data_IF_013791403339
#
_entry.id   IF_013791403339
#
_cell.length_a   1.000
_cell.length_b   1.000
_cell.length_c   1.000
_cell.angle_alpha   90.00
_cell.angle_beta   90.00
_cell.angle_gamma   90.00
#
_symmetry.space_group_name_H-M   'P 1'
#
loop_
_entity.id
_entity.type
_entity.pdbx_description
1 polymer ?
#
# COMPACT_ATOMS: atom_id res chain seq x y z
N UNK A 1 11.45 -17.69 -3.13
CA UNK A 1 10.72 -16.11 -2.15
C UNK A 1 10.34 -15.53 -3.29
N UNK A 2 9.43 -15.01 -3.46
CA UNK A 2 8.62 -14.18 -4.57
C UNK A 2 8.97 -12.92 -4.21
N UNK A 3 9.10 -12.01 -5.71
CA UNK A 3 9.27 -10.45 -5.19
C UNK A 3 8.53 -9.72 -4.50
N UNK A 4 7.21 -10.08 -4.01
CA UNK A 4 6.42 -9.40 -2.92
C UNK A 4 6.84 -9.81 -1.73
N UNK A 5 7.38 -11.05 -1.15
CA UNK A 5 8.17 -11.62 -0.29
C UNK A 5 9.66 -10.50 0.11
N UNK A 6 10.14 -10.72 -0.68
CA UNK A 6 11.34 -9.74 -0.65
C UNK A 6 11.23 -8.39 -0.35
N UNK A 7 10.27 -8.15 -1.07
CA UNK A 7 9.89 -6.41 -0.64
C UNK A 7 9.23 -6.24 0.36
N UNK A 8 8.40 -7.06 0.26
CA UNK A 8 7.77 -7.01 3.11
C UNK A 8 8.76 -7.19 3.53
N UNK A 9 10.35 -7.89 3.33
CA UNK A 9 11.31 -8.12 3.81
C UNK A 9 12.21 -6.48 3.99
N UNK A 10 12.02 -5.69 3.07
CA UNK A 10 12.69 -4.45 3.46
C UNK A 10 13.91 -4.82 2.30
N UNK A 11 13.75 -5.80 1.24
CA UNK A 11 14.88 -6.33 0.67
C UNK A 11 15.32 -5.86 -0.67
N UNK A 12 13.99 -4.96 -1.18
CA UNK A 12 13.71 -4.02 -2.73
C UNK A 12 13.25 -2.66 -2.43
N UNK A 13 14.49 -1.73 -1.63
CA UNK A 13 14.12 -0.05 -1.54
C UNK A 13 13.86 0.48 -3.02
N UNK A 14 14.15 0.20 -3.65
CA UNK A 14 14.55 0.57 -5.31
C UNK A 14 13.58 0.19 -6.38
N UNK A 15 12.33 -0.64 -5.88
CA UNK A 15 11.18 -1.51 -6.17
C UNK A 15 9.88 -0.64 -5.51
N UNK A 16 8.72 -0.76 -6.10
CA UNK A 16 7.33 -0.41 -6.03
C UNK A 16 6.53 -1.61 -6.02
N UNK A 17 5.77 -2.21 -4.99
CA UNK A 17 4.44 -3.18 -4.74
C UNK A 17 3.30 -2.04 -5.03
N UNK A 18 2.47 -2.90 -6.32
CA UNK A 18 1.31 -1.93 -6.70
C UNK A 18 0.25 -3.15 -6.69
N UNK A 19 -0.62 -2.99 -6.11
CA UNK A 19 -2.04 -3.86 -6.29
C UNK A 19 -2.64 -3.19 -6.64
N UNK A 20 -3.75 -4.19 -7.75
CA UNK A 20 -4.91 -4.14 -8.50
C UNK A 20 -5.59 -5.14 -7.89
N UNK A 21 -7.17 -4.74 -7.75
CA UNK A 21 -8.37 -5.73 -7.90
C UNK A 21 -8.54 -6.72 -9.42
N UNK A 22 -8.97 -7.07 -9.54
CA UNK A 22 -9.47 -8.29 -11.09
C UNK A 22 -10.96 -7.41 -11.07
N UNK A 23 -11.64 -6.53 -10.30
CA UNK A 23 -12.94 -5.53 -10.43
C UNK A 23 -12.00 -4.18 -11.16
N UNK A 24 -11.03 -3.76 -10.55
CA UNK A 24 -10.60 -2.56 -11.45
C UNK A 24 -9.88 -2.75 -12.70
N UNK A 25 -9.10 -3.89 -12.82
CA UNK A 25 -8.84 -4.78 -14.22
C UNK A 25 -9.86 -4.78 -14.93
N UNK A 26 -10.40 -5.18 -14.72
CA UNK A 26 -11.93 -5.83 -15.84
C UNK A 26 -12.36 -4.32 -16.08
N UNK A 27 -12.85 -3.46 -15.52
CA UNK A 27 -13.32 -2.27 -15.23
C UNK A 27 -12.12 -1.18 -16.51
N UNK A 28 -11.36 -1.53 -16.51
CA UNK A 28 -10.10 -0.98 -17.40
C UNK A 28 -10.06 -1.23 -18.65
N UNK A 29 -10.71 -3.10 -18.67
CA UNK A 29 -10.32 -3.45 -20.05
C UNK A 29 -8.89 -4.05 -19.94
N UNK A 30 -8.10 -3.82 -18.72
CA UNK A 30 -6.43 -4.58 -18.54
C UNK A 30 -6.48 -6.21 -18.08
N UNK A 31 -5.81 -6.52 -18.99
CA UNK A 31 -5.74 -8.25 -18.62
C UNK A 31 -3.82 -7.81 -17.67
N UNK A 32 -3.86 -8.75 -16.22
CA UNK A 32 -2.54 -8.70 -15.39
C UNK A 32 -1.72 -9.07 -16.39
N UNK A 33 -0.23 -9.03 -17.29
CA UNK A 33 0.61 -9.53 -18.04
C UNK A 33 1.37 -10.00 -17.21
N UNK A 34 1.65 -9.26 -16.19
CA UNK A 34 2.83 -9.56 -15.13
C UNK A 34 1.98 -9.51 -13.61
N UNK A 35 2.54 -10.05 -12.99
CA UNK A 35 2.19 -9.85 -11.41
C UNK A 35 2.10 -11.16 -10.56
N UNK A 36 2.25 -11.13 -9.38
CA UNK A 36 1.59 -12.48 -8.17
C UNK A 36 0.23 -12.11 -7.90
N UNK A 37 -0.38 -13.33 -8.20
CA UNK A 37 -1.83 -13.25 -8.21
C UNK A 37 -1.83 -13.79 -6.52
N UNK A 38 -3.24 -12.97 -6.03
CA UNK A 38 -3.56 -13.20 -5.12
C UNK A 38 -4.71 -13.23 -4.69
N UNK A 39 -5.24 -13.40 -3.38
CA UNK A 39 -6.71 -13.65 -3.26
C UNK A 39 -7.91 -12.55 -4.16
N UNK A 40 -7.74 -11.53 -3.98
CA UNK A 40 -8.77 -10.47 -4.07
C UNK A 40 -7.93 -9.56 -5.30
N UNK A 41 -7.05 -10.50 -6.32
CA UNK A 41 -6.54 -9.54 -7.53
C UNK A 41 -4.70 -9.68 -7.71
N UNK A 42 -4.51 -8.84 -8.14
CA UNK A 42 -2.66 -9.15 -8.17
C UNK A 42 -1.70 -8.19 -7.61
N UNK A 43 -0.51 -8.37 -6.78
CA UNK A 43 0.11 -7.66 -6.95
C UNK A 43 1.59 -7.68 -7.84
N UNK A 44 1.66 -6.35 -7.75
CA UNK A 44 3.32 -6.29 -8.89
C UNK A 44 4.27 -5.58 -8.50
N UNK A 45 5.67 -6.01 -8.31
CA UNK A 45 6.28 -5.70 -7.78
C UNK A 45 7.74 -5.04 -8.76
N UNK A 46 8.18 -4.11 -8.56
CA UNK A 46 9.25 -3.54 -10.39
C UNK A 46 9.57 -2.67 -9.63
N UNK A 47 10.69 -2.13 -10.80
CA UNK A 47 11.61 -1.05 -10.49
C UNK A 47 10.35 0.27 -10.18
N UNK A 48 10.93 0.88 -9.44
CA UNK A 48 10.21 2.61 -8.76
C UNK A 48 9.72 3.01 -10.12
N UNK A 49 10.92 3.59 -11.40
CA UNK A 49 11.06 4.41 -12.17
C UNK A 49 10.09 3.60 -13.38
N UNK A 50 10.02 2.09 -13.46
CA UNK A 50 8.67 1.57 -14.05
C UNK A 50 7.45 1.73 -13.73
N UNK A 51 7.32 1.41 -12.27
CA UNK A 51 6.23 0.97 -11.22
C UNK A 51 5.20 2.32 -11.45
N UNK A 52 6.24 3.37 -11.23
CA UNK A 52 5.19 4.63 -11.50
C UNK A 52 4.96 5.14 -12.66
N UNK A 53 5.63 4.86 -13.96
CA UNK A 53 4.74 5.10 -14.98
C UNK A 53 3.82 3.80 -15.51
N UNK A 54 3.97 2.15 -14.74
CA UNK A 54 2.44 1.75 -15.08
C UNK A 54 1.57 2.05 -14.34
N UNK A 55 2.01 2.51 -13.01
CA UNK A 55 0.51 3.09 -11.87
C UNK A 55 -0.02 4.10 -12.83
N UNK A 56 0.68 5.18 -13.45
CA UNK A 56 0.16 6.07 -14.25
C UNK A 56 -0.82 5.87 -15.54
N UNK A 57 -0.10 4.58 -16.21
CA UNK A 57 -0.58 4.12 -17.34
C UNK A 57 -1.98 3.17 -16.92
N UNK A 58 -1.69 2.79 -15.70
CA UNK A 58 -2.84 1.83 -15.18
C UNK A 58 -4.26 2.87 -14.61
N UNK A 59 -3.86 3.50 -14.09
CA UNK A 59 -4.48 4.22 -13.14
C UNK A 59 -5.43 5.83 -13.51
N UNK A 60 -4.74 6.17 -14.75
CA UNK A 60 -4.29 7.68 -15.03
C UNK A 60 -4.24 8.62 -13.84
N UNK A 61 -3.87 8.49 -12.65
CA UNK A 61 -3.24 9.33 -12.03
C UNK A 61 -1.93 8.80 -12.20
N UNK A 62 -1.05 10.15 -11.26
CA UNK A 62 0.39 10.43 -11.01
C UNK A 62 0.67 9.73 -9.93
N UNK A 63 1.62 8.77 -9.85
CA UNK A 63 1.63 8.18 -7.87
C UNK A 63 1.81 9.25 -7.30
N UNK A 64 3.39 10.00 -7.42
CA UNK A 64 3.10 10.82 -6.33
C UNK A 64 2.19 11.83 -6.04
N UNK A 65 1.56 12.33 -7.34
CA UNK A 65 -0.13 13.52 -6.53
C UNK A 65 -0.86 12.03 -5.64
N UNK A 66 -1.21 10.76 -5.83
CA UNK A 66 -2.17 10.13 -5.26
C UNK A 66 -1.33 10.17 -3.85
N UNK A 67 -0.39 9.61 -3.90
CA UNK A 67 0.49 9.20 -2.56
C UNK A 67 0.44 10.23 -1.85
N UNK A 68 0.71 12.17 -2.11
CA UNK A 68 0.42 12.95 -1.42
C UNK A 68 -0.58 13.23 -1.28
N UNK A 69 -1.81 12.95 -1.86
CA UNK A 69 -3.61 12.99 -1.49
C UNK A 69 -3.91 12.00 -0.40
N UNK A 70 -3.26 10.76 -0.54
CA UNK A 70 -3.64 9.70 0.93
C UNK A 70 -3.09 9.95 2.29
N UNK A 71 -1.66 10.96 2.05
CA UNK A 71 -0.92 10.83 3.42
C UNK A 71 -1.54 11.60 4.00
N UNK A 72 -2.76 12.49 4.19
CA UNK A 72 -3.69 13.61 5.43
C UNK A 72 -4.40 12.93 6.34
N UNK A 73 -5.09 11.15 5.19
CA UNK A 73 -5.44 10.03 5.78
C UNK A 73 -5.23 8.94 6.07
N UNK A 74 -5.23 8.59 7.25
CA UNK A 74 -5.01 7.03 8.00
C UNK A 74 -5.85 6.07 8.09
N UNK A 75 -5.06 4.81 7.70
CA UNK A 75 -6.37 3.62 7.10
C UNK A 75 -5.66 2.29 7.56
N UNK A 76 -6.08 1.45 7.78
CA UNK A 76 -5.29 0.34 7.95
C UNK A 76 -4.69 -0.41 6.17
N UNK A 77 -3.98 -0.71 6.27
CA UNK A 77 -3.48 -1.71 5.38
C UNK A 77 -3.45 -2.62 5.17
N UNK A 78 -3.74 -3.94 4.58
CA UNK A 78 -2.95 -5.52 4.65
C UNK A 78 -1.78 -5.43 4.52
N UNK A 79 -1.13 -6.76 5.54
CA UNK A 79 1.27 -6.30 5.22
C UNK A 79 0.94 -7.13 4.34
N UNK A 80 0.11 -7.86 3.50
CA UNK A 80 0.40 -8.85 2.05
C UNK A 80 0.29 -7.88 1.33
N UNK A 81 -0.13 -6.56 1.26
CA UNK A 81 -0.58 -5.63 0.28
C UNK A 81 -1.83 -5.91 -0.60
N UNK A 82 -2.86 -6.56 -0.29
CA UNK A 82 -3.86 -7.25 -0.72
C UNK A 82 -5.33 -6.57 -0.62
N UNK A 83 -5.40 -5.46 0.16
CA UNK A 83 -6.48 -5.00 0.83
C UNK A 83 -6.14 -4.37 1.97
N UNK A 84 -7.28 -3.53 2.55
CA UNK A 84 -7.00 -2.57 3.40
C UNK A 84 -8.75 -2.31 4.44
N UNK A 85 -8.64 -1.98 5.67
CA UNK A 85 -9.94 -1.00 5.84
C UNK A 85 -10.20 0.24 5.52
N UNK A 86 -10.96 0.91 4.72
CA UNK A 86 -11.37 2.33 4.34
C UNK A 86 -11.76 2.86 6.08
N UNK A 87 -10.69 3.92 6.38
CA UNK A 87 -11.31 4.83 7.38
C UNK A 87 -12.50 5.09 7.28
N UNK A 88 -13.04 6.21 5.86
CA UNK A 88 -14.29 6.42 5.92
C UNK A 88 -16.08 5.22 5.78
N UNK A 89 -15.18 4.07 5.78
CA UNK A 89 -15.92 2.84 6.23
C UNK A 89 -17.13 2.58 7.50
N UNK A 90 -18.47 2.53 7.74
CA UNK A 90 -19.15 2.39 9.36
C UNK A 90 -19.25 1.10 8.92
N UNK A 91 -18.09 0.42 9.47
CA UNK A 91 -18.45 -1.33 9.74
C UNK A 91 -18.17 -2.43 8.59
N UNK A 92 -18.88 -3.04 8.73
CA UNK A 92 -18.39 -4.32 6.81
C UNK A 92 -19.50 -3.95 6.10
N UNK A 93 -19.15 -2.67 5.28
CA UNK A 93 -19.71 -2.07 4.30
C UNK A 93 -18.94 -2.75 3.05
N UNK A 94 -19.79 -3.20 2.19
CA UNK A 94 -19.19 -4.00 0.93
C UNK A 94 -18.42 -2.83 0.00
N UNK A 95 -19.32 -1.49 -0.12
CA UNK A 95 -18.83 -0.07 -0.82
C UNK A 95 -17.85 0.30 -0.58
N UNK A 96 -16.74 -0.32 0.52
CA UNK A 96 -15.76 0.23 0.97
C UNK A 96 -14.58 -0.66 0.31
N UNK A 97 -14.52 -1.32 -0.50
CA UNK A 97 -13.78 -2.43 -1.11
C UNK A 97 -12.29 -1.37 -1.47
N UNK A 98 -11.42 -1.97 -1.71
CA UNK A 98 -9.83 -1.26 -2.09
C UNK A 98 -9.59 -1.74 -3.69
N UNK A 99 -9.79 -0.57 -4.33
CA UNK A 99 -9.33 -1.00 -5.55
C UNK A 99 -8.16 -1.00 -6.11
N UNK A 100 -6.98 -0.77 -5.58
CA UNK A 100 -5.77 -0.40 -5.38
C UNK A 100 -5.16 0.01 -4.68
N UNK A 101 -3.62 -0.86 -4.54
CA UNK A 101 -2.60 -0.13 -3.11
C UNK A 101 -1.24 0.45 -4.35
N UNK A 102 -0.65 1.64 -3.79
CA UNK A 102 0.57 2.02 -4.51
C UNK A 102 1.57 1.63 -3.07
N UNK A 103 3.01 0.96 -3.00
CA UNK A 103 3.70 0.89 -1.71
C UNK A 103 5.31 1.05 -2.54
N UNK A 104 6.27 1.49 -1.57
CA UNK A 104 7.39 1.70 -1.34
C UNK A 104 7.89 1.12 -0.28
N UNK A 105 9.23 1.05 -0.23
CA UNK A 105 9.72 0.34 1.56
C UNK A 105 11.29 1.89 0.98
N UNK A 106 11.50 1.58 2.56
CA UNK A 106 12.81 2.81 2.60
C UNK A 106 13.60 2.08 3.44
N UNK A 107 15.21 2.59 3.09
CA UNK A 107 15.68 1.57 4.07
C UNK A 107 15.86 2.28 5.52
N UNK A 108 16.59 1.72 6.63
CA UNK A 108 16.28 2.43 7.99
C UNK A 108 17.09 3.80 7.77
N UNK A 109 17.02 5.22 8.42
CA UNK A 109 17.49 6.41 8.94
C UNK A 109 17.49 6.29 10.04
N UNK A 110 18.45 6.29 10.68
CA UNK A 110 18.69 7.22 12.24
C UNK A 110 18.83 8.80 12.23
N UNK A 111 19.14 9.51 10.97
CA UNK A 111 19.01 10.81 11.15
C UNK A 111 17.40 10.96 11.04
N UNK A 112 16.52 10.56 10.76
CA UNK A 112 15.16 11.12 10.42
C UNK A 112 14.36 10.92 11.71
N UNK A 113 15.10 10.09 12.29
CA UNK A 113 14.06 9.65 13.79
C UNK A 113 12.71 8.64 13.41
N UNK A 114 11.62 8.35 14.27
CA UNK A 114 10.81 7.62 14.69
C UNK A 114 10.85 6.56 13.96
N UNK A 115 10.02 6.06 13.22
CA UNK A 115 9.28 4.68 12.37
C UNK A 115 11.22 4.35 11.39
N UNK A 116 11.81 5.64 11.00
CA UNK A 116 13.22 5.04 10.44
C UNK A 116 14.09 4.84 11.09
N UNK A 117 13.96 5.23 11.99
CA UNK A 117 15.17 4.91 13.43
C UNK A 117 15.28 3.62 13.59
N UNK A 118 13.67 2.85 13.21
CA UNK A 118 13.57 1.32 14.26
C UNK A 118 14.11 0.56 13.55
N UNK A 119 13.38 0.88 11.63
CA UNK A 119 13.89 -0.56 10.52
C UNK A 119 14.26 -0.01 9.72
N UNK A 120 13.49 -0.84 8.56
CA UNK A 120 13.09 -0.68 7.10
C UNK A 120 12.06 -0.07 6.74
N UNK A 121 11.54 0.98 6.78
CA UNK A 121 10.20 1.57 6.93
C UNK A 121 9.15 0.93 5.34
N UNK A 122 7.84 0.22 5.43
CA UNK A 122 7.09 0.39 4.07
C UNK A 122 5.64 1.37 4.43
N UNK A 123 6.12 2.25 3.37
CA UNK A 123 5.04 2.94 2.92
C UNK A 123 3.82 2.93 1.68
N UNK A 124 2.30 2.66 2.39
CA UNK A 124 1.51 1.86 1.71
C UNK A 124 0.07 3.38 1.68
N UNK A 125 -0.13 3.02 0.46
CA UNK A 125 -1.21 4.15 -0.57
C UNK A 125 -2.41 3.37 -0.99
N UNK A 126 -3.81 3.47 -0.20
CA UNK A 126 -4.74 2.93 -0.95
C UNK A 126 -6.07 3.91 -1.41
N UNK A 127 -6.72 3.41 -2.42
CA UNK A 127 -7.85 4.15 -3.13
C UNK A 127 -9.03 2.71 -2.74
N UNK A 128 -9.93 3.83 -2.25
CA UNK A 128 -11.24 2.85 -2.10
C UNK A 128 -12.02 3.14 -3.51
N UNK A 129 -12.81 2.03 -3.39
CA UNK A 129 -14.06 2.21 -4.15
C UNK A 129 -15.32 3.41 -3.93
N UNK A 130 -15.29 3.83 -2.47
CA UNK A 130 -16.03 4.87 -2.00
C UNK A 130 -15.11 5.99 -2.80
N UNK A 131 -13.91 6.03 -3.03
CA UNK A 131 -13.31 7.26 -3.47
C UNK A 131 -11.99 7.79 -2.53
N UNK A 132 -12.48 7.64 -1.36
CA UNK A 132 -11.10 8.00 -0.42
C UNK A 132 -9.93 7.29 -0.17
N UNK A 133 -9.12 8.12 -0.20
CA UNK A 133 -7.77 7.53 -0.58
C UNK A 133 -6.86 7.54 0.85
N UNK A 134 -6.69 7.00 1.26
CA UNK A 134 -5.90 6.53 3.01
C UNK A 134 -4.54 6.01 2.85
N UNK A 135 -3.37 6.17 3.90
CA UNK A 135 -2.38 5.76 4.19
C UNK A 135 -1.81 5.39 5.41
N UNK A 136 -0.75 4.37 5.10
CA UNK A 136 -0.42 3.25 6.23
C UNK A 136 0.87 3.11 6.02
N UNK A 137 2.09 3.12 6.86
CA UNK A 137 3.04 2.88 6.91
C UNK A 137 3.75 2.05 8.38
N UNK A 138 4.33 1.36 8.49
CA UNK A 138 5.22 0.77 9.59
C UNK A 138 6.41 0.20 8.83
N UNK A 139 7.20 -0.38 9.81
CA UNK A 139 8.37 -0.88 10.27
C UNK A 139 8.44 -2.57 9.72
N UNK A 140 9.43 -3.01 8.70
CA UNK A 140 9.33 -4.45 8.85
C UNK A 140 10.00 -5.20 9.96
N UNK A 141 9.22 -6.10 10.35
CA UNK A 141 9.05 -7.02 11.36
C UNK A 141 8.92 -6.58 12.40
N UNK A 142 8.29 -5.33 12.79
CA UNK A 142 7.53 -4.99 13.72
C UNK A 142 5.90 -4.14 13.30
N UNK A 143 5.37 -5.19 12.68
CA UNK A 143 4.01 -4.98 11.99
C UNK A 143 2.82 -4.50 13.06
N UNK A 144 2.82 -5.42 13.84
CA UNK A 144 2.06 -5.31 15.19
C UNK A 144 1.80 -4.31 16.27
N UNK A 145 3.53 -3.53 16.35
CA UNK A 145 3.58 -2.30 17.08
C UNK A 145 4.11 -1.32 16.47
N UNK A 146 3.68 -1.15 15.18
CA UNK A 146 3.95 0.23 14.13
C UNK A 146 2.48 0.46 13.07
N UNK A 147 2.07 1.37 12.93
CA UNK A 147 1.22 1.23 11.75
C UNK A 147 -0.35 1.26 12.16
N UNK A 148 -1.37 1.95 11.20
CA UNK A 148 -2.40 1.47 11.84
C UNK A 148 -2.75 -0.12 11.54
N UNK A 149 -3.65 -0.26 13.09
CA UNK A 149 -4.00 -1.72 13.22
C UNK A 149 -4.94 -2.27 12.90
N UNK A 150 -6.03 -3.46 12.84
CA UNK A 150 -6.93 -3.65 12.00
C UNK A 150 -7.95 -3.55 13.22
N UNK A 151 -9.22 -2.76 12.63
CA UNK A 151 -10.18 -2.22 13.27
C UNK A 151 -9.36 -0.53 13.37
N UNK A 152 -8.93 -0.19 13.16
CA UNK A 152 -8.15 1.47 14.00
C UNK A 152 -8.09 2.26 12.75
N UNK A 153 -7.93 3.46 13.10
CA UNK A 153 -7.67 4.51 12.43
C UNK A 153 -6.77 5.56 12.81
N UNK A 154 -5.60 5.25 13.85
CA UNK A 154 -4.60 5.75 14.43
C UNK A 154 -3.52 4.91 14.46
N UNK A 155 -2.41 5.26 14.45
CA UNK A 155 -1.07 4.40 14.65
C UNK A 155 -0.58 4.29 15.68
N UNK A 156 -0.48 2.76 15.61
CA UNK A 156 -0.40 2.59 17.42
C UNK A 156 0.84 3.06 17.95
N UNK A 157 1.81 3.53 17.14
CA UNK A 157 3.30 4.45 17.72
C UNK A 157 2.87 5.65 18.42
N UNK A 158 1.91 6.08 17.81
CA UNK A 158 1.02 7.53 17.95
C UNK A 158 0.45 7.74 19.21
N UNK A 159 0.05 6.27 19.63
CA UNK A 159 -0.82 6.43 21.06
C UNK A 159 -0.16 6.07 22.34
N UNK A 160 0.64 7.47 22.76
CA UNK A 160 1.31 7.22 23.78
C UNK A 160 0.59 8.39 24.92
#
# INVERSE_FOLDING_TARGET
MSQLEDFLAGERHEDVALFLTDEYLDSQGKLPKMGETVDSGYVLVVPGDDGRRAFAAGTGMDAMEFARGAMDQRGHISRTLDGGECPAADGDDEDHAVEFIFAFSEAQNEDVGGLYAHGDVVHAYAHCACGESYSDKWVVGEETETGVQPGGAEPVEDVE
#
